data_IF_609111827356
#
_entry.id   IF_609111827356
#
_cell.length_a   1.000
_cell.length_b   1.000
_cell.length_c   1.000
_cell.angle_alpha   90.00
_cell.angle_beta   90.00
_cell.angle_gamma   90.00
#
_symmetry.space_group_name_H-M   'P 1'
#
loop_
_entity.id
_entity.type
_entity.pdbx_description
1 polymer ?
#
# COMPACT_ATOMS: atom_id res chain seq x y z
N UNK A 1 3.49 2.19 -25.55
CA UNK A 1 2.90 3.76 -24.55
C UNK A 1 1.37 3.39 -25.08
N UNK A 2 0.83 3.24 -23.92
CA UNK A 2 -0.58 2.90 -23.32
C UNK A 2 -1.18 4.38 -22.80
N UNK A 3 -2.63 4.28 -23.44
CA UNK A 3 -3.33 5.89 -23.09
C UNK A 3 -3.50 6.30 -21.55
N UNK A 4 -3.17 7.49 -21.22
CA UNK A 4 -3.11 7.80 -19.49
C UNK A 4 -4.55 7.79 -19.70
N UNK A 5 -5.86 7.38 -18.93
CA UNK A 5 -6.86 7.33 -18.92
C UNK A 5 -6.95 6.60 -17.16
N UNK A 6 -7.56 7.40 -15.91
CA UNK A 6 -7.14 7.42 -14.76
C UNK A 6 -6.22 7.76 -14.16
N UNK A 7 -6.64 8.10 -12.51
CA UNK A 7 -5.76 8.89 -11.67
C UNK A 7 -4.28 7.79 -11.67
N UNK A 8 -3.37 8.45 -11.81
CA UNK A 8 -1.49 7.64 -11.79
C UNK A 8 -1.44 7.11 -10.77
N UNK A 9 -2.43 6.44 -9.88
CA UNK A 9 -2.15 5.70 -8.96
C UNK A 9 -3.24 4.21 -9.08
N UNK A 10 -2.40 2.67 -9.12
CA UNK A 10 -2.79 1.48 -9.10
C UNK A 10 -2.81 1.14 -7.86
N UNK A 11 -3.87 0.43 -7.29
CA UNK A 11 -4.06 -0.14 -6.36
C UNK A 11 -4.31 -1.95 -6.14
N UNK A 12 -3.09 -2.31 -5.51
CA UNK A 12 -3.02 -3.64 -5.82
C UNK A 12 -3.65 -4.21 -4.09
N UNK A 13 -3.82 -5.62 -3.80
CA UNK A 13 -4.60 -6.13 -3.03
C UNK A 13 -3.56 -7.27 -2.68
N UNK A 14 -2.36 -7.73 -1.89
CA UNK A 14 -1.76 -8.59 -1.24
C UNK A 14 -2.78 -9.93 -0.73
N UNK A 15 -2.88 -10.96 -1.61
CA UNK A 15 -3.19 -12.10 -0.77
C UNK A 15 -2.55 -13.69 -1.24
N UNK A 16 -1.92 -14.18 -0.19
CA UNK A 16 -0.99 -15.50 0.28
C UNK A 16 -1.92 -16.68 1.08
N UNK A 17 -2.44 -17.54 0.71
CA UNK A 17 -2.72 -18.59 1.73
C UNK A 17 -2.03 -19.03 2.94
N UNK A 18 -2.71 -18.60 3.96
CA UNK A 18 -2.36 -18.83 5.69
C UNK A 18 -0.79 -17.63 5.67
N UNK A 19 -1.09 -16.50 5.12
CA UNK A 19 -0.33 -15.45 5.52
C UNK A 19 -1.28 -14.18 5.75
N UNK A 20 -0.75 -13.31 6.57
CA UNK A 20 -1.13 -11.57 7.04
C UNK A 20 -0.27 -10.93 6.40
N UNK A 21 -0.67 -9.94 5.83
CA UNK A 21 0.55 -8.82 5.61
C UNK A 21 0.32 -7.92 6.21
N UNK A 22 1.80 -7.02 7.05
CA UNK A 22 2.12 -6.24 7.94
C UNK A 22 3.54 -5.65 7.28
N UNK A 23 3.70 -5.93 6.20
CA UNK A 23 4.96 -4.80 5.82
C UNK A 23 4.47 -2.97 5.46
N UNK A 24 5.09 -2.30 5.57
CA UNK A 24 5.26 -1.10 5.56
C UNK A 24 6.77 -0.63 5.08
N UNK A 25 6.58 0.86 3.45
CA UNK A 25 7.26 1.12 3.60
C UNK A 25 7.32 1.86 2.08
N UNK A 26 8.00 2.63 1.46
CA UNK A 26 7.67 3.35 -0.08
C UNK A 26 8.89 2.85 -0.92
N UNK A 27 8.77 2.42 -2.31
CA UNK A 27 9.97 2.48 -3.17
C UNK A 27 9.87 3.87 -4.06
N UNK A 28 11.32 4.04 -4.52
CA UNK A 28 11.13 5.00 -5.68
C UNK A 28 11.90 4.69 -6.67
N UNK A 29 11.48 4.91 -8.00
CA UNK A 29 12.39 4.47 -9.27
C UNK A 29 12.23 6.22 -10.01
N UNK A 30 13.28 6.25 -9.90
CA UNK A 30 12.97 7.42 -11.08
C UNK A 30 12.56 7.16 -11.94
N UNK A 31 12.10 8.36 -13.29
CA UNK A 31 11.72 7.77 -14.33
C UNK A 31 12.44 7.55 -15.60
N UNK A 32 11.61 6.34 -16.06
CA UNK A 32 12.20 6.09 -17.00
C UNK A 32 13.13 4.53 -16.67
N UNK A 33 13.44 4.45 -15.22
CA UNK A 33 13.81 3.59 -14.72
C UNK A 33 13.10 1.97 -13.75
N UNK A 34 12.96 1.43 -13.71
CA UNK A 34 12.23 0.01 -12.86
C UNK A 34 13.01 -0.02 -11.66
N UNK A 35 14.26 -0.48 -11.26
CA UNK A 35 14.81 -0.71 -10.06
C UNK A 35 14.77 0.64 -9.50
N UNK A 36 14.24 0.51 -7.86
CA UNK A 36 14.29 1.42 -7.09
C UNK A 36 15.59 2.28 -6.68
N UNK A 37 15.29 3.28 -6.73
CA UNK A 37 17.04 3.91 -6.45
C UNK A 37 16.91 4.62 -5.07
N UNK A 38 15.69 4.52 -4.15
CA UNK A 38 15.34 4.68 -2.41
C UNK A 38 13.90 3.80 -2.15
N UNK A 39 14.82 3.56 -0.83
CA UNK A 39 13.61 2.97 0.39
C UNK A 39 13.14 3.56 1.21
N UNK A 40 11.91 3.71 1.97
CA UNK A 40 11.58 3.69 3.13
C UNK A 40 11.21 2.62 3.77
N UNK A 41 11.46 2.27 5.16
CA UNK A 41 11.43 1.08 5.69
C UNK A 41 11.21 1.30 7.25
N UNK A 42 10.18 1.16 8.08
CA UNK A 42 9.78 1.60 8.95
C UNK A 42 8.47 0.92 9.90
N UNK A 43 8.30 1.68 10.61
CA UNK A 43 6.51 1.71 11.63
C UNK A 43 5.12 2.35 10.68
N UNK A 44 5.68 3.09 10.72
CA UNK A 44 4.41 4.75 9.73
C UNK A 44 3.28 3.22 9.26
N UNK A 45 2.02 3.10 9.50
CA UNK A 45 0.91 3.07 8.77
C UNK A 45 0.53 3.39 7.63
N UNK A 46 1.20 5.03 7.67
CA UNK A 46 1.04 5.85 6.71
C UNK A 46 -0.48 6.76 7.11
N UNK A 47 -1.07 6.41 7.39
CA UNK A 47 -2.41 6.77 8.45
C UNK A 47 -2.12 7.99 9.01
N UNK A 48 -3.39 8.59 9.29
CA UNK A 48 -3.59 10.15 10.47
C UNK A 48 -2.74 9.73 11.84
N UNK A 49 -3.29 8.55 12.39
CA UNK A 49 -2.97 8.73 13.55
C UNK A 49 -0.85 8.60 13.56
N UNK A 50 -0.52 7.79 12.54
CA UNK A 50 0.64 7.81 12.66
C UNK A 50 1.68 9.00 12.39
N UNK A 51 0.82 9.70 11.39
CA UNK A 51 1.55 11.37 11.51
C UNK A 51 1.35 12.07 12.30
N UNK A 52 0.26 12.14 13.55
CA UNK A 52 0.02 13.18 13.99
C UNK A 52 -0.33 12.45 15.66
N UNK A 53 0.21 11.20 16.12
CA UNK A 53 -0.23 11.01 17.40
C UNK A 53 0.89 9.58 17.67
N UNK A 54 1.66 8.88 16.90
CA UNK A 54 2.10 7.95 17.35
C UNK A 54 3.41 8.26 16.85
N UNK A 55 4.66 7.32 17.98
CA UNK A 55 5.98 8.08 17.64
C UNK A 55 6.53 6.79 17.01
N UNK A 56 6.52 7.25 15.45
CA UNK A 56 7.60 6.21 14.29
C UNK A 56 8.72 6.43 14.09
N UNK A 57 9.49 4.86 14.08
CA UNK A 57 10.87 5.00 13.18
C UNK A 57 10.98 4.85 11.54
N UNK A 58 11.34 5.63 11.36
CA UNK A 58 12.06 5.19 9.37
C UNK A 58 13.66 4.87 9.27
N UNK A 59 13.94 3.86 8.36
CA UNK A 59 15.00 4.14 7.34
C UNK A 59 14.15 4.48 6.50
N UNK A 60 15.42 5.47 5.61
CA UNK A 60 15.62 5.87 4.56
C UNK A 60 16.91 5.08 3.77
N UNK A 61 16.70 4.19 2.65
CA UNK A 61 17.80 4.13 2.19
C UNK A 61 17.78 4.49 0.41
N UNK A 62 18.97 5.13 0.55
CA UNK A 62 19.80 5.95 -0.54
C UNK A 62 20.44 5.14 -1.70
N UNK A 63 20.33 4.94 -2.97
CA UNK A 63 21.83 4.18 -3.42
C UNK A 63 21.60 4.33 -4.62
N UNK A 64 22.89 4.34 -5.51
CA UNK A 64 23.24 3.87 -6.77
C UNK A 64 24.19 2.76 -7.24
N UNK A 65 23.98 1.52 -5.91
CA UNK A 65 24.56 1.03 -6.33
C UNK A 65 23.57 -0.31 -7.07
N UNK A 66 24.03 -0.53 -8.32
CA UNK A 66 22.97 -1.40 -9.09
C UNK A 66 22.73 -2.87 -8.48
N UNK A 67 23.77 -3.95 -7.75
CA UNK A 67 22.64 -4.62 -6.95
C UNK A 67 22.06 -4.57 -6.38
N UNK A 68 21.79 -3.59 -5.18
CA UNK A 68 21.38 -3.67 -4.24
C UNK A 68 19.91 -2.40 -5.29
N UNK A 69 19.88 -1.89 -6.31
CA UNK A 69 18.83 -1.95 -6.74
C UNK A 69 17.55 -2.55 -6.97
N UNK A 70 18.49 -4.03 -8.11
CA UNK A 70 17.90 -4.71 -8.21
C UNK A 70 17.34 -5.75 -7.46
N UNK A 71 17.86 -5.90 -5.95
CA UNK A 71 17.29 -6.70 -5.02
C UNK A 71 16.09 -5.88 -4.45
N UNK A 72 16.29 -4.57 -4.37
CA UNK A 72 14.82 -3.90 -4.12
C UNK A 72 13.84 -4.06 -5.31
N UNK A 73 14.46 -4.52 -6.45
CA UNK A 73 12.99 -4.54 -7.10
C UNK A 73 12.44 -5.71 -7.31
N UNK A 74 13.28 -6.95 -7.08
CA UNK A 74 12.73 -8.20 -7.55
C UNK A 74 12.44 -8.33 -5.20
N UNK A 75 12.58 -7.80 -4.45
CA UNK A 75 11.10 -8.03 -3.93
C UNK A 75 9.71 -6.95 -3.65
N UNK A 76 9.90 -6.10 -4.62
CA UNK A 76 8.79 -5.71 -4.90
C UNK A 76 8.21 -6.27 -6.31
N UNK A 77 8.93 -7.30 -7.18
CA UNK A 77 8.06 -8.24 -8.08
C UNK A 77 7.71 -9.42 -6.80
N UNK A 78 8.09 -9.86 -6.11
CA UNK A 78 7.85 -11.04 -5.08
C UNK A 78 5.89 -10.68 -4.48
N UNK A 79 6.06 -9.32 -4.08
CA UNK A 79 5.01 -8.52 -3.16
C UNK A 79 3.95 -7.92 -4.76
N UNK A 80 4.45 -8.51 -5.96
CA UNK A 80 3.53 -7.89 -6.69
C UNK A 80 2.70 -9.52 -7.54
N UNK A 81 3.73 -10.31 -7.43
CA UNK A 81 3.10 -11.23 -8.06
C UNK A 81 2.01 -12.18 -6.86
N UNK A 82 2.26 -11.96 -6.13
CA UNK A 82 0.99 -12.17 -4.70
C UNK A 82 -0.23 -11.33 -4.47
N UNK A 83 0.07 -10.34 -5.60
CA UNK A 83 -1.26 -9.14 -5.34
C UNK A 83 -2.13 -8.88 -6.61
N UNK A 84 -3.38 -8.97 -6.20
CA UNK A 84 -4.59 -8.32 -7.61
C UNK A 84 -4.52 -6.99 -7.55
N UNK A 85 -4.18 -6.36 -8.62
CA UNK A 85 -4.97 -5.80 -9.07
C UNK A 85 -6.48 -5.22 -8.53
N UNK A 86 -6.55 -3.87 -7.43
CA UNK A 86 -8.29 -3.37 -7.30
C UNK A 86 -8.48 -2.53 -7.95
N UNK A 87 -9.49 -2.45 -8.92
CA UNK A 87 -10.44 -1.42 -9.49
C UNK A 87 -11.71 -0.87 -8.58
N UNK A 88 -12.72 0.10 -9.20
CA UNK A 88 -13.09 0.43 -8.16
C UNK A 88 -14.30 -0.52 -8.12
N UNK A 89 -14.44 -0.84 -9.37
CA UNK A 89 -16.13 -1.98 -9.62
C UNK A 89 -15.82 -3.04 -7.93
N UNK A 90 -14.41 -3.37 -7.75
CA UNK A 90 -14.19 -3.98 -6.51
C UNK A 90 -14.96 -3.80 -5.52
N UNK A 91 -14.86 -2.54 -5.01
CA UNK A 91 -15.31 -1.83 -3.82
C UNK A 91 -17.11 -1.95 -4.02
N UNK A 92 -17.55 -2.32 -5.19
CA UNK A 92 -18.85 -2.84 -5.48
C UNK A 92 -19.72 -3.99 -4.46
N UNK A 93 -18.56 -4.88 -4.55
CA UNK A 93 -18.83 -6.15 -3.70
C UNK A 93 -19.65 -6.26 -2.35
N UNK A 94 -20.46 -7.28 -2.23
CA UNK A 94 -21.17 -6.76 -1.10
C UNK A 94 -20.01 -7.38 0.49
N UNK A 95 -19.59 -7.90 -0.25
CA UNK A 95 -18.34 -7.74 1.24
C UNK A 95 -17.85 -6.89 1.94
N UNK A 96 -17.17 -6.01 0.42
CA UNK A 96 -16.59 -4.75 0.37
C UNK A 96 -17.57 -3.95 1.01
N UNK A 97 -18.93 -3.97 1.04
CA UNK A 97 -19.96 -3.11 1.21
C UNK A 97 -20.33 -3.22 2.71
N UNK A 98 -20.13 -2.33 3.66
CA UNK A 98 -21.02 -1.75 5.30
C UNK A 98 -22.33 -1.99 4.88
N UNK A 99 -23.01 -2.97 5.78
CA UNK A 99 -24.86 -3.26 5.71
C UNK A 99 -25.12 -2.01 6.09
N UNK A 100 -26.26 -1.66 6.28
CA UNK A 100 -27.29 -0.51 6.77
C UNK A 100 -27.47 -0.69 8.20
N UNK A 101 -27.03 -1.72 8.77
CA UNK A 101 -27.73 -2.24 10.29
C UNK A 101 -26.06 -1.85 10.79
N UNK A 102 -24.88 -2.04 10.11
CA UNK A 102 -23.56 -1.60 10.35
C UNK A 102 -23.20 -0.62 10.88
N UNK A 103 -23.74 0.36 9.63
CA UNK A 103 -23.97 2.32 9.11
C UNK A 103 -24.70 2.77 10.14
N UNK A 104 -25.75 2.27 10.66
CA UNK A 104 -26.90 2.47 11.43
C UNK A 104 -26.07 2.60 13.35
N UNK A 105 -26.09 1.74 13.35
CA UNK A 105 -25.14 0.97 14.66
C UNK A 105 -23.87 2.47 15.14
N UNK A 106 -23.10 1.47 13.74
CA UNK A 106 -21.95 3.56 14.19
C UNK A 106 -22.09 4.32 14.17
N UNK A 107 -23.59 5.06 13.64
CA UNK A 107 -23.52 6.50 13.97
C UNK A 107 -24.15 6.69 14.88
N UNK A 108 -24.87 5.85 15.58
CA UNK A 108 -25.35 5.95 17.05
C UNK A 108 -24.26 5.92 17.90
N UNK A 109 -23.38 5.08 17.52
CA UNK A 109 -22.21 5.32 18.82
C UNK A 109 -20.75 5.98 18.69
N UNK A 110 -21.04 6.26 17.45
CA UNK A 110 -19.72 7.67 17.04
C UNK A 110 -19.98 8.79 17.95
N UNK A 111 -20.79 8.90 18.56
CA UNK A 111 -20.76 10.39 20.02
C UNK A 111 -19.89 9.56 21.15
N UNK A 112 -19.38 8.15 21.48
CA UNK A 112 -18.94 7.61 22.57
C UNK A 112 -17.68 6.99 21.84
N UNK A 113 -17.20 6.77 21.11
CA UNK A 113 -15.93 6.93 20.19
C UNK A 113 -15.27 8.12 20.42
#
# INVERSE_FOLDING_TARGET
AEPASGSGVRLFEYGQPGWQFHAKGVWYAPPGQTAPAATAIGSSNYGHRSMHRDLEAQLYVVTRNAGLRMKMHEEWERLAAHSKQVVIEDFKTPERQSTLQHSFLALLLRKWL
#
